data_IF_029676794056
#
_entry.id   IF_029676794056
#
_cell.length_a   1.000
_cell.length_b   1.000
_cell.length_c   1.000
_cell.angle_alpha   90.00
_cell.angle_beta   90.00
_cell.angle_gamma   90.00
#
_symmetry.space_group_name_H-M   'P 1'
#
loop_
_entity.id
_entity.type
_entity.pdbx_description
1 polymer ?
#
# COMPACT_ATOMS: atom_id res chain seq x y z
N UNK A 1 -27.86 -14.07 -6.17
CA UNK A 1 -27.00 -12.62 -6.33
C UNK A 1 -25.49 -13.23 -6.27
N UNK A 2 -24.74 -12.30 -7.65
CA UNK A 2 -23.24 -12.61 -7.80
C UNK A 2 -22.74 -11.79 -6.72
N UNK A 3 -22.34 -12.34 -5.33
CA UNK A 3 -21.26 -11.99 -4.17
C UNK A 3 -20.12 -11.60 -4.87
N UNK A 4 -19.69 -10.50 -5.40
CA UNK A 4 -18.57 -10.08 -5.63
C UNK A 4 -18.07 -9.78 -3.95
N UNK A 5 -16.95 -10.16 -3.78
CA UNK A 5 -16.36 -9.80 -2.51
C UNK A 5 -15.85 -8.66 -2.30
N UNK A 6 -15.81 -7.96 -2.94
CA UNK A 6 -15.67 -6.48 -3.48
C UNK A 6 -17.09 -5.38 -3.73
N UNK A 7 -17.49 -5.04 -2.48
CA UNK A 7 -18.61 -4.34 -2.68
C UNK A 7 -18.33 -2.95 -2.72
N UNK A 8 -17.25 -2.12 -2.61
CA UNK A 8 -16.58 -1.05 -2.92
C UNK A 8 -15.10 -0.89 -3.39
N UNK A 9 -15.17 -2.41 -4.37
CA UNK A 9 -13.88 -1.94 -5.20
C UNK A 9 -12.27 -1.80 -4.52
N UNK A 10 -11.18 -1.83 -4.47
CA UNK A 10 -9.92 -1.19 -4.29
C UNK A 10 -10.17 0.21 -3.79
N UNK A 11 -10.23 0.59 -2.32
CA UNK A 11 -9.84 2.13 -1.78
C UNK A 11 -8.58 2.38 -1.95
N UNK A 12 -7.71 2.58 -2.85
CA UNK A 12 -6.36 2.88 -3.03
C UNK A 12 -5.77 3.23 -4.21
N UNK A 13 -4.64 4.07 -4.87
CA UNK A 13 -4.58 3.89 -6.31
C UNK A 13 -3.62 2.79 -6.89
N UNK A 14 -3.41 3.22 -7.87
CA UNK A 14 -3.09 1.99 -9.08
C UNK A 14 -1.56 2.41 -9.00
N UNK A 15 -0.76 2.89 -8.28
CA UNK A 15 1.11 2.67 -7.56
C UNK A 15 1.52 1.61 -6.86
N UNK A 16 -0.28 0.78 -6.10
CA UNK A 16 0.31 0.38 -5.48
C UNK A 16 -0.12 -1.37 -6.09
N UNK A 17 -0.52 -1.51 -7.17
CA UNK A 17 -1.20 -2.69 -7.86
C UNK A 17 -0.40 -3.67 -8.57
N UNK A 18 0.91 -3.64 -8.47
CA UNK A 18 2.19 -4.25 -8.39
C UNK A 18 2.03 -4.87 -7.02
N UNK A 19 2.12 -3.96 -6.02
CA UNK A 19 2.64 -4.74 -4.88
C UNK A 19 1.22 -5.42 -4.29
N UNK A 20 0.02 -5.03 -4.51
CA UNK A 20 -1.08 -6.13 -4.21
C UNK A 20 -1.30 -7.18 -5.47
N UNK A 21 -0.92 -6.68 -6.44
CA UNK A 21 -0.68 -8.11 -7.38
C UNK A 21 0.41 -9.75 -6.99
N UNK A 22 1.48 -8.58 -6.64
CA UNK A 22 2.20 -9.82 -5.90
C UNK A 22 2.20 -10.77 -4.62
N UNK A 23 1.32 -9.87 -3.65
CA UNK A 23 0.69 -9.96 -2.41
C UNK A 23 -0.40 -11.31 -2.39
N UNK A 24 -1.51 -10.93 -3.75
CA UNK A 24 -2.65 -11.75 -3.76
C UNK A 24 -2.02 -13.06 -4.77
N UNK A 25 -0.59 -13.33 -5.63
CA UNK A 25 -0.65 -14.23 -5.75
C UNK A 25 0.58 -15.44 -4.95
N UNK A 26 1.13 -14.58 -3.81
CA UNK A 26 1.35 -15.25 -2.96
C UNK A 26 1.03 -16.15 -1.78
N UNK A 27 -0.30 -15.05 -1.80
CA UNK A 27 -1.04 -15.65 -0.72
C UNK A 27 -2.28 -17.16 -1.41
N UNK A 28 -2.12 -17.06 -2.98
CA UNK A 28 -3.05 -18.01 -3.70
C UNK A 28 -1.95 -19.33 -3.59
N UNK A 29 -1.08 -18.96 -4.51
CA UNK A 29 0.05 -19.71 -4.00
C UNK A 29 0.35 -20.27 -2.73
N UNK A 30 0.24 -20.32 -1.46
CA UNK A 30 0.36 -20.46 -0.32
C UNK A 30 -0.88 -21.82 -0.01
N UNK A 31 -1.85 -21.10 -0.32
CA UNK A 31 -3.38 -21.55 -0.51
C UNK A 31 -3.01 -22.90 -1.02
N UNK A 32 -2.83 -22.95 -2.09
CA UNK A 32 -2.87 -24.33 -2.90
C UNK A 32 -1.73 -25.27 -2.76
N UNK A 33 -0.90 -24.86 -2.23
CA UNK A 33 0.24 -25.77 -1.31
C UNK A 33 -0.57 -26.53 -0.10
N UNK A 34 -0.90 -25.32 0.81
CA UNK A 34 -1.58 -25.86 1.95
C UNK A 34 -2.71 -26.33 2.17
N UNK A 35 -3.67 -25.98 0.93
CA UNK A 35 -5.16 -26.56 1.29
C UNK A 35 -5.93 -25.77 2.17
N UNK A 36 -5.54 -24.49 2.42
CA UNK A 36 -5.61 -23.45 3.36
C UNK A 36 -6.91 -22.23 2.48
N UNK A 37 -8.20 -22.41 2.47
CA UNK A 37 -8.71 -21.42 1.93
C UNK A 37 -9.13 -20.00 2.43
N UNK A 38 -8.33 -18.76 1.54
CA UNK A 38 -7.99 -17.42 1.84
C UNK A 38 -8.72 -16.50 0.97
N UNK A 39 -9.73 -15.62 2.03
CA UNK A 39 -10.87 -14.72 1.02
C UNK A 39 -10.20 -13.33 1.11
N UNK A 40 -9.57 -12.80 0.51
CA UNK A 40 -10.01 -11.38 0.52
C UNK A 40 -11.05 -10.60 0.39
N UNK A 41 -10.88 -9.98 1.85
CA UNK A 41 -12.20 -9.03 2.01
C UNK A 41 -12.46 -7.54 1.67
N UNK A 42 -11.25 -7.03 2.15
CA UNK A 42 -10.62 -5.30 1.67
C UNK A 42 -9.71 -5.09 1.29
N UNK A 43 -9.15 -4.15 0.44
CA UNK A 43 -7.30 -3.84 0.20
C UNK A 43 -8.29 -1.69 0.31
N UNK A 44 -7.53 -1.11 1.00
CA UNK A 44 -7.54 0.07 1.51
C UNK A 44 -6.23 0.79 1.46
N UNK A 45 -6.37 1.73 1.50
CA UNK A 45 -5.30 3.08 2.26
C UNK A 45 -5.68 2.89 3.52
N UNK A 46 -4.80 3.12 4.32
CA UNK A 46 -5.11 3.79 6.00
C UNK A 46 -3.81 4.57 6.31
N UNK A 47 -3.81 5.39 7.04
CA UNK A 47 -2.73 6.54 7.13
C UNK A 47 -1.84 6.31 6.46
N UNK A 48 -1.76 6.59 5.40
CA UNK A 48 -0.75 6.48 4.19
C UNK A 48 -0.04 4.67 3.84
N UNK A 49 -0.94 3.90 4.28
CA UNK A 49 -0.31 2.75 3.82
C UNK A 49 -1.45 1.31 3.63
N UNK A 50 -1.26 0.58 2.87
CA UNK A 50 -1.47 -0.61 2.56
C UNK A 50 -2.58 -1.45 4.09
N UNK A 51 -3.22 -1.90 3.26
CA UNK A 51 -4.51 -2.66 4.30
C UNK A 51 -5.18 -3.68 3.76
N UNK A 52 -4.70 -4.66 3.72
CA UNK A 52 -5.59 -6.12 3.15
C UNK A 52 -6.13 -6.99 4.02
N UNK A 53 -7.42 -6.62 4.13
CA UNK A 53 -7.83 -7.49 5.25
C UNK A 53 -8.69 -9.11 4.95
N UNK A 54 -8.68 -10.33 5.58
CA UNK A 54 -8.46 -11.45 5.12
C UNK A 54 -9.52 -12.16 5.65
N UNK A 55 -9.82 -13.69 5.51
CA UNK A 55 -11.02 -14.10 6.77
C UNK A 55 -10.31 -15.31 5.76
N UNK A 56 -9.47 -16.30 7.01
CA UNK A 56 -9.34 -17.75 6.34
C UNK A 56 -10.88 -18.33 6.62
N UNK A 57 -11.10 -19.11 5.72
CA UNK A 57 -12.54 -19.93 5.79
C UNK A 57 -12.22 -21.62 6.56
N UNK A 58 -10.73 -22.13 6.28
CA UNK A 58 -10.46 -23.50 6.93
C UNK A 58 -9.35 -24.00 7.38
N UNK A 59 -8.99 -22.48 7.92
CA UNK A 59 -7.89 -23.02 8.89
C UNK A 59 -8.26 -23.66 10.64
N UNK A 60 -9.04 -23.05 10.79
CA UNK A 60 -10.00 -24.36 12.33
C UNK A 60 -10.14 -25.64 11.85
N UNK A 61 -10.08 -26.34 10.88
CA UNK A 61 -10.05 -27.43 10.74
C UNK A 61 -8.75 -28.06 10.54
N UNK A 62 -7.02 -27.45 10.48
CA UNK A 62 -6.09 -28.07 10.67
C UNK A 62 -6.03 -28.05 11.88
N UNK A 63 -4.72 -29.00 12.61
CA UNK A 63 -4.15 -29.33 13.95
C UNK A 63 -3.30 -27.81 14.54
N UNK A 64 -3.71 -27.46 15.59
CA UNK A 64 -3.19 -26.27 16.04
C UNK A 64 -1.99 -25.65 15.98
N UNK A 65 -0.25 -26.39 15.75
CA UNK A 65 0.69 -26.23 15.50
C UNK A 65 0.54 -25.74 13.84
N UNK A 66 0.11 -26.01 13.22
CA UNK A 66 -0.51 -26.36 11.49
C UNK A 66 -1.25 -25.02 11.33
N UNK A 67 -2.23 -24.58 11.87
CA UNK A 67 -3.02 -23.44 12.20
C UNK A 67 -2.13 -22.42 12.25
N UNK A 68 -1.33 -22.39 13.76
CA UNK A 68 -0.28 -21.11 14.10
C UNK A 68 0.73 -20.81 12.96
N UNK A 69 1.17 -21.56 11.75
CA UNK A 69 2.33 -21.61 11.43
C UNK A 69 1.84 -20.90 10.13
N UNK A 70 1.11 -21.84 9.59
CA UNK A 70 -0.35 -20.82 8.55
C UNK A 70 -0.42 -19.50 8.69
N UNK A 71 -1.03 -18.78 9.70
CA UNK A 71 -1.39 -17.56 10.20
C UNK A 71 -0.08 -16.91 10.12
N UNK A 72 1.03 -17.25 10.69
CA UNK A 72 2.37 -16.62 10.42
C UNK A 72 2.83 -16.53 9.21
N UNK A 73 2.89 -17.22 7.99
CA UNK A 73 2.84 -17.04 7.23
C UNK A 73 2.25 -16.30 6.01
N UNK A 74 0.81 -16.45 6.24
CA UNK A 74 -0.63 -15.47 5.95
C UNK A 74 0.14 -13.77 6.27
N UNK A 75 0.53 -13.40 7.56
CA UNK A 75 0.59 -12.05 7.65
C UNK A 75 2.08 -11.85 7.61
N UNK A 76 2.90 -12.46 7.41
CA UNK A 76 4.04 -12.41 7.01
C UNK A 76 4.03 -11.76 5.45
N UNK A 77 3.23 -12.37 4.58
CA UNK A 77 3.08 -11.78 3.56
C UNK A 77 2.21 -10.45 3.48
N UNK A 78 1.04 -9.98 4.24
CA UNK A 78 0.49 -8.94 4.26
C UNK A 78 1.48 -7.60 4.73
N UNK A 79 2.18 -8.36 5.85
CA UNK A 79 2.97 -7.27 6.60
C UNK A 79 4.19 -6.96 5.74
N UNK A 80 4.36 -7.59 4.88
CA UNK A 80 5.44 -7.11 3.91
C UNK A 80 5.26 -6.30 2.94
N UNK A 81 4.04 -6.49 2.36
CA UNK A 81 2.70 -5.77 1.33
C UNK A 81 2.83 -4.07 2.30
N UNK A 82 2.22 -4.59 3.04
CA UNK A 82 1.80 -3.38 4.24
C UNK A 82 3.60 -2.10 4.74
N UNK A 83 4.22 -3.56 5.24
CA UNK A 83 5.87 -2.07 5.07
C UNK A 83 6.15 -1.54 4.03
N UNK A 84 6.39 -2.37 2.58
CA UNK A 84 6.22 -1.83 1.42
C UNK A 84 5.69 -0.75 1.04
N UNK A 85 4.68 -0.54 1.01
CA UNK A 85 3.39 0.49 0.65
C UNK A 85 3.93 1.75 1.79
N UNK A 86 4.59 1.57 2.80
CA UNK A 86 4.95 3.13 3.30
C UNK A 86 5.91 3.88 2.83
N UNK A 87 6.80 3.32 1.62
CA UNK A 87 8.00 3.39 0.76
C UNK A 87 7.74 3.98 -0.80
N UNK A 88 6.48 3.84 -1.05
CA UNK A 88 5.55 3.37 -2.50
C UNK A 88 4.59 4.43 -2.72
N UNK A 89 4.43 5.45 -3.54
CA UNK A 89 4.07 5.91 -3.46
C UNK A 89 2.52 5.34 -4.62
N UNK A 90 1.73 5.93 -3.75
CA UNK A 90 0.50 4.71 -4.11
C UNK A 90 -0.37 5.40 -5.45
N UNK A 91 0.27 6.52 -6.23
CA UNK A 91 -0.23 7.35 -7.20
C UNK A 91 0.18 6.12 -8.40
N UNK A 92 1.65 6.19 -8.36
CA UNK A 92 2.37 6.10 -9.62
C UNK A 92 3.57 4.65 -8.97
N UNK A 93 3.78 3.81 -7.79
CA UNK A 93 4.47 3.05 -7.68
C UNK A 93 6.11 3.16 -7.79
N UNK A 94 6.40 4.58 -7.88
CA UNK A 94 7.53 5.03 -7.52
C UNK A 94 8.20 5.46 -5.68
N UNK A 95 9.04 5.44 -5.46
CA UNK A 95 9.64 5.32 -4.23
C UNK A 95 9.03 6.89 -3.29
N UNK A 96 8.32 6.54 -2.90
CA UNK A 96 7.33 7.66 -1.94
C UNK A 96 7.91 8.25 -0.44
N UNK A 97 7.36 9.05 -0.26
CA UNK A 97 6.90 8.93 1.42
C UNK A 97 5.81 9.26 2.31
N UNK A 98 4.97 9.54 3.17
CA UNK A 98 4.67 9.69 4.13
C UNK A 98 4.65 11.24 3.99
N UNK A 99 3.12 11.79 3.26
CA UNK A 99 3.08 12.94 3.33
C UNK A 99 1.77 13.31 3.77
N UNK A 100 1.75 14.60 4.08
CA UNK A 100 0.00 15.33 4.69
C UNK A 100 -0.23 16.73 4.08
N UNK A 101 -1.81 16.44 4.29
CA UNK A 101 -2.39 17.35 4.07
C UNK A 101 -3.48 17.62 5.14
N UNK A 102 -3.79 19.11 6.49
CA UNK A 102 -4.35 18.61 7.39
C UNK A 102 -4.42 17.08 7.85
N UNK A 103 -5.80 16.75 8.09
CA UNK A 103 -5.73 15.81 9.02
C UNK A 103 -5.65 14.04 7.74
N UNK A 104 -5.44 14.50 6.39
CA UNK A 104 -5.24 13.34 5.36
C UNK A 104 -3.70 13.02 5.68
N UNK A 105 -3.36 12.18 5.38
CA UNK A 105 -2.12 11.58 4.71
C UNK A 105 -2.14 10.30 3.54
N UNK A 106 -1.24 10.45 3.13
CA UNK A 106 -0.93 9.66 2.09
C UNK A 106 0.54 9.58 1.67
N UNK A 107 1.10 8.02 1.08
CA UNK A 107 2.34 8.08 0.70
C UNK A 107 2.09 8.77 -0.51
N UNK A 108 3.58 9.31 -1.16
CA UNK A 108 3.44 10.28 -2.46
C UNK A 108 4.72 10.44 -2.87
N UNK A 109 5.36 10.72 -4.00
CA UNK A 109 6.89 10.72 -4.06
C UNK A 109 6.46 12.82 -4.62
N UNK A 110 7.66 13.17 -5.43
CA UNK A 110 7.51 14.54 -5.18
C UNK A 110 7.39 15.01 -6.25
N UNK A 111 7.50 14.02 -7.55
CA UNK A 111 6.92 13.95 -8.68
C UNK A 111 5.65 14.12 -8.66
N UNK A 112 5.03 13.25 -7.82
CA UNK A 112 3.42 13.32 -7.84
C UNK A 112 2.29 14.55 -7.04
N UNK A 113 3.27 14.90 -6.15
CA UNK A 113 2.76 15.78 -5.66
C UNK A 113 2.67 17.21 -6.40
N UNK A 114 4.53 17.34 -6.84
CA UNK A 114 4.70 18.82 -7.58
C UNK A 114 3.84 18.63 -9.15
N UNK A 115 3.20 17.53 -9.55
CA UNK A 115 2.78 17.24 -11.20
C UNK A 115 1.04 16.91 -11.06
N UNK A 116 0.86 16.71 -9.96
CA UNK A 116 -0.66 17.20 -9.91
C UNK A 116 -1.39 17.34 -8.75
N UNK A 117 -2.84 18.10 -9.34
CA UNK A 117 -3.25 19.07 -9.01
C UNK A 117 -3.70 18.79 -7.81
N UNK A 118 -4.47 17.07 -7.61
CA UNK A 118 -5.01 16.74 -6.57
C UNK A 118 -4.30 16.83 -4.82
N UNK A 119 -2.61 16.46 -5.38
CA UNK A 119 -1.96 16.23 -4.39
C UNK A 119 -1.19 17.52 -3.75
N UNK A 120 -0.85 18.57 -4.53
CA UNK A 120 0.20 19.65 -4.74
C UNK A 120 0.54 20.56 -3.20
N UNK A 121 -0.72 19.87 -2.18
CA UNK A 121 -0.64 20.46 -0.99
C UNK A 121 -0.07 19.51 0.03
N UNK A 122 0.10 18.61 -0.45
CA UNK A 122 0.66 17.48 0.66
C UNK A 122 1.79 17.75 0.47
N UNK A 123 2.62 17.96 1.77
CA UNK A 123 3.93 17.92 2.14
C UNK A 123 4.16 16.30 3.17
N UNK A 124 6.09 16.39 2.46
CA UNK A 124 6.35 15.35 3.60
C UNK A 124 6.41 15.28 5.37
N UNK A 125 6.21 14.22 5.91
CA UNK A 125 5.96 14.60 7.78
C UNK A 125 7.60 14.80 7.64
N UNK A 126 8.54 13.96 7.42
CA UNK A 126 9.70 14.43 7.36
C UNK A 126 10.02 15.50 7.08
N UNK A 127 10.79 16.18 8.11
CA UNK A 127 11.02 17.80 8.17
C UNK A 127 12.52 17.93 7.15
N UNK A 128 13.39 16.94 6.89
CA UNK A 128 14.60 16.71 6.11
C UNK A 128 14.05 16.66 4.80
N UNK A 129 12.72 15.60 4.71
CA UNK A 129 12.27 15.47 3.28
C UNK A 129 11.62 16.84 2.50
N UNK A 130 11.29 17.79 3.73
CA UNK A 130 10.58 18.59 3.68
C UNK A 130 11.63 20.02 3.15
N UNK A 131 12.34 20.07 3.80
CA UNK A 131 13.71 21.21 3.44
C UNK A 131 13.67 20.51 2.17
N UNK A 132 14.14 19.11 1.77
CA UNK A 132 15.17 18.96 0.40
C UNK A 132 13.96 19.17 -0.51
N UNK A 133 12.86 18.92 -0.33
CA UNK A 133 11.68 19.20 -1.41
C UNK A 133 11.46 21.02 -2.17
N UNK A 134 11.81 21.68 -1.02
CA UNK A 134 11.92 22.99 -0.89
C UNK A 134 13.22 22.82 -2.08
N UNK A 135 14.18 23.09 -1.47
CA UNK A 135 15.32 23.24 -2.19
C UNK A 135 15.33 22.62 -3.82
N UNK A 136 14.81 21.40 -4.33
CA UNK A 136 14.06 21.09 -5.24
C UNK A 136 13.92 22.23 -6.11
N UNK A 137 12.47 22.00 -5.87
CA UNK A 137 11.66 23.63 -6.19
C UNK A 137 12.41 25.08 -6.73
N UNK A 138 12.93 25.33 -5.40
CA UNK A 138 14.00 26.69 -6.14
C UNK A 138 14.71 26.11 -7.12
N UNK A 139 15.64 25.30 -7.33
CA UNK A 139 16.30 24.42 -8.25
C UNK A 139 15.77 24.84 -9.58
N UNK A 140 14.64 23.86 -9.67
CA UNK A 140 13.76 23.90 -10.91
C UNK A 140 13.72 25.16 -11.45
N UNK A 141 12.85 26.79 -10.56
CA UNK A 141 12.80 27.56 -10.26
C UNK A 141 13.94 28.78 -11.03
N UNK A 142 15.01 28.38 -10.50
CA UNK A 142 16.35 29.18 -11.57
C UNK A 142 16.63 28.09 -12.58
N UNK A 143 16.07 27.04 -13.08
CA UNK A 143 16.73 26.48 -14.13
C UNK A 143 15.97 27.57 -15.23
N UNK A 144 14.49 27.64 -15.24
CA UNK A 144 14.04 28.39 -16.07
C UNK A 144 13.94 29.86 -16.44
N UNK A 145 14.57 30.52 -15.42
CA UNK A 145 14.95 31.66 -15.44
C UNK A 145 16.40 32.36 -16.30
N UNK A 146 16.95 31.49 -16.35
CA UNK A 146 18.15 31.25 -17.63
C UNK A 146 17.85 30.84 -18.42
#
# INVERSE_FOLDING_TARGET
>A
MSSTCFAFGFQCDDGWYDLIYNTIRKLDFFSQISGVGITIEQVKEKFGELRIYYNPLDMSLLAEDKSKFAWGIVNDIIDNATTTSKNTCEVCGKKGTLCAKGSWCKTLCYNTVRNTEEYKEFIPVSEWLKALWTTLDKAKENQYKN
#
